data_IF_461660182166
#
_entry.id   IF_461660182166
#
_cell.length_a   1.000
_cell.length_b   1.000
_cell.length_c   1.000
_cell.angle_alpha   90.00
_cell.angle_beta   90.00
_cell.angle_gamma   90.00
#
_symmetry.space_group_name_H-M   'P 1'
#
loop_
_entity.id
_entity.type
_entity.pdbx_description
1 polymer ?
#
# COMPACT_ATOMS: atom_id res chain seq x y z
N UNK A 1 -6.58 -2.45 -23.26
CA UNK A 1 -6.97 -1.55 -22.11
C UNK A 1 -5.69 -0.65 -21.96
N UNK A 2 -6.07 0.90 -21.55
CA UNK A 2 -5.24 1.54 -21.00
C UNK A 2 -4.35 1.21 -19.45
N UNK A 3 -3.26 1.07 -19.51
CA UNK A 3 -2.47 0.94 -18.48
C UNK A 3 -2.87 2.13 -17.46
N UNK A 4 -3.68 1.97 -16.54
CA UNK A 4 -3.61 3.03 -15.05
C UNK A 4 -2.69 2.61 -13.89
N UNK A 5 -1.98 3.26 -13.52
CA UNK A 5 -1.53 2.91 -11.98
C UNK A 5 -2.04 4.35 -11.30
N UNK A 6 -1.62 3.56 -10.20
CA UNK A 6 -1.74 4.82 -8.85
C UNK A 6 -0.57 5.29 -7.65
N UNK A 7 -0.47 6.40 -7.65
CA UNK A 7 0.74 6.43 -6.59
C UNK A 7 -0.02 6.83 -5.35
N UNK A 8 -0.47 6.26 -3.87
CA UNK A 8 -1.58 6.55 -2.86
C UNK A 8 -0.60 6.62 -1.56
N UNK A 9 -0.25 7.55 -1.85
CA UNK A 9 0.89 8.26 -0.21
C UNK A 9 -0.54 8.48 1.07
N UNK A 10 -0.27 8.15 2.30
CA UNK A 10 -0.83 8.63 3.38
C UNK A 10 -0.13 10.01 3.54
N UNK A 11 -0.95 11.10 3.44
CA UNK A 11 -0.45 12.45 4.02
C UNK A 11 0.23 12.65 5.66
N UNK A 12 0.25 11.63 6.34
CA UNK A 12 1.32 11.48 7.37
C UNK A 12 2.32 11.73 8.18
N UNK A 13 3.20 12.15 6.72
CA UNK A 13 4.62 12.64 7.00
C UNK A 13 5.13 12.99 5.76
N UNK A 14 6.55 13.39 5.68
CA UNK A 14 7.19 13.65 4.12
C UNK A 14 8.07 12.30 3.76
N UNK A 15 7.60 12.77 2.55
CA UNK A 15 7.79 11.38 1.82
C UNK A 15 9.84 10.87 1.96
N UNK A 16 9.68 9.98 1.88
CA UNK A 16 10.96 9.20 2.32
C UNK A 16 11.51 9.00 1.16
N UNK A 17 12.98 8.64 1.54
CA UNK A 17 13.59 7.98 -0.85
C UNK A 17 12.87 6.35 -0.74
N UNK A 18 12.28 5.55 0.44
CA UNK A 18 11.57 4.45 0.24
C UNK A 18 10.28 4.56 -0.60
N UNK A 19 9.21 5.27 -0.56
CA UNK A 19 8.12 6.71 -0.51
C UNK A 19 8.44 6.71 -2.16
N UNK A 20 9.31 7.42 -2.45
CA UNK A 20 9.99 8.32 -3.77
C UNK A 20 10.23 7.23 -4.65
N UNK A 21 11.27 6.05 -4.00
CA UNK A 21 11.59 5.08 -5.18
C UNK A 21 9.94 4.28 -5.90
N UNK A 22 8.90 4.13 -5.12
CA UNK A 22 7.65 3.22 -5.02
C UNK A 22 6.67 4.32 -5.98
N UNK A 23 7.08 5.25 -5.91
CA UNK A 23 6.30 6.79 -6.72
C UNK A 23 6.97 6.52 -7.96
N UNK A 24 8.07 6.68 -7.93
CA UNK A 24 9.07 6.85 -9.29
C UNK A 24 8.95 5.25 -10.30
N UNK A 25 8.90 4.48 -9.85
CA UNK A 25 8.61 2.83 -10.06
C UNK A 25 7.31 2.79 -11.12
N UNK A 26 6.17 3.21 -10.38
CA UNK A 26 4.25 3.75 -10.70
C UNK A 26 4.76 4.10 -12.10
N UNK A 27 5.42 5.34 -11.73
CA UNK A 27 5.87 6.74 -13.16
C UNK A 27 5.95 6.04 -14.13
N UNK A 28 7.57 5.87 -13.88
CA UNK A 28 7.98 5.06 -14.94
C UNK A 28 7.52 3.97 -16.05
N UNK A 29 7.02 2.52 -15.03
CA UNK A 29 5.76 2.25 -15.62
C UNK A 29 4.67 2.46 -16.21
N UNK A 30 3.78 3.09 -15.77
CA UNK A 30 2.86 3.78 -16.17
C UNK A 30 3.61 4.72 -17.56
N UNK A 31 4.45 6.17 -17.75
CA UNK A 31 4.89 6.13 -18.76
C UNK A 31 5.30 5.30 -19.81
N UNK A 32 6.50 4.34 -19.54
CA UNK A 32 6.99 3.25 -20.36
C UNK A 32 5.56 2.34 -21.38
N UNK A 33 4.57 2.59 -20.58
CA UNK A 33 3.29 1.88 -21.47
C UNK A 33 1.99 2.94 -22.12
N UNK A 34 2.51 4.45 -22.06
CA UNK A 34 1.83 5.36 -22.52
C UNK A 34 0.46 5.12 -21.69
N UNK A 35 0.69 5.21 -19.85
CA UNK A 35 -0.01 4.83 -19.47
C UNK A 35 -0.87 6.14 -18.35
N UNK A 36 -2.02 6.03 -17.80
CA UNK A 36 -2.39 7.35 -16.95
C UNK A 36 -1.65 7.18 -15.23
N UNK A 37 -1.46 7.86 -14.69
CA UNK A 37 -1.05 8.21 -12.98
C UNK A 37 -1.88 8.34 -12.31
N UNK A 38 -2.74 8.28 -11.36
CA UNK A 38 -3.51 9.18 -10.29
C UNK A 38 -2.50 8.93 -9.34
N UNK A 39 -2.69 10.42 -8.81
CA UNK A 39 -2.25 10.53 -7.16
C UNK A 39 -3.20 10.42 -5.98
N UNK A 40 -3.63 9.35 -5.27
CA UNK A 40 -4.65 9.06 -4.35
C UNK A 40 -4.29 9.81 -3.07
N UNK A 41 -4.72 10.59 -2.75
CA UNK A 41 -4.77 10.82 -0.98
C UNK A 41 -5.27 10.15 -0.01
N UNK A 42 -4.78 9.02 0.73
CA UNK A 42 -4.89 8.06 1.54
C UNK A 42 -5.33 9.08 3.06
N UNK A 43 -6.05 9.55 3.22
CA UNK A 43 -6.37 10.52 4.39
C UNK A 43 -7.21 10.33 5.20
N UNK A 44 -7.94 8.66 5.35
CA UNK A 44 -8.54 8.20 6.51
C UNK A 44 -8.51 8.59 7.57
N UNK A 45 -6.95 8.52 7.81
CA UNK A 45 -6.44 8.80 9.29
C UNK A 45 -6.72 10.25 9.41
N UNK A 46 -8.06 11.12 9.87
CA UNK A 46 -7.70 12.55 9.59
C UNK A 46 -7.05 13.33 11.13
N UNK A 47 -6.33 12.20 11.74
CA UNK A 47 -6.00 12.66 13.15
C UNK A 47 -4.03 13.21 13.02
N UNK A 48 -3.92 11.88 12.05
CA UNK A 48 -2.34 12.10 11.76
C UNK A 48 -2.33 12.55 10.24
N UNK A 49 -3.42 12.49 9.15
CA UNK A 49 -3.34 13.37 8.01
C UNK A 49 -3.19 15.14 8.48
N UNK A 50 -2.54 15.45 7.84
CA UNK A 50 -2.24 17.31 7.55
C UNK A 50 -1.94 17.69 6.42
N UNK A 51 -2.99 18.90 6.36
CA UNK A 51 -2.84 19.41 4.83
C UNK A 51 -1.40 20.19 4.15
N UNK A 52 -0.45 20.19 5.21
CA UNK A 52 0.84 20.00 5.16
C UNK A 52 2.09 19.13 4.27
N UNK A 53 1.55 18.09 5.19
CA UNK A 53 1.98 17.29 4.04
C UNK A 53 2.03 16.79 3.07
N UNK A 54 0.21 16.50 2.51
CA UNK A 54 -0.25 16.69 1.15
C UNK A 54 0.38 17.60 0.28
N UNK A 55 0.92 18.89 0.62
CA UNK A 55 1.30 20.00 0.05
C UNK A 55 3.19 19.62 -0.15
N UNK A 56 3.31 19.17 0.55
CA UNK A 56 5.16 18.59 0.58
C UNK A 56 5.15 17.41 -0.16
N UNK A 57 4.26 16.79 -0.14
CA UNK A 57 3.97 15.43 -1.01
C UNK A 57 3.89 15.47 -2.52
N UNK A 58 3.17 16.54 -2.82
CA UNK A 58 2.81 17.13 -4.18
C UNK A 58 4.36 17.63 -4.68
N UNK A 59 4.56 18.77 -3.95
CA UNK A 59 5.84 19.70 -4.22
C UNK A 59 7.52 18.72 -4.27
N UNK A 60 6.83 17.28 -3.41
CA UNK A 60 8.84 16.51 -3.76
C UNK A 60 8.45 15.87 -4.96
N UNK A 61 7.12 15.08 -5.09
CA UNK A 61 6.75 14.28 -7.06
C UNK A 61 7.25 15.39 -7.87
N UNK A 62 6.93 16.15 -8.01
CA UNK A 62 6.91 17.49 -8.74
C UNK A 62 8.57 17.96 -8.81
N UNK A 63 8.83 18.03 -7.94
CA UNK A 63 10.68 17.79 -8.10
C UNK A 63 11.34 17.03 -8.55
N UNK A 64 10.94 15.51 -8.05
CA UNK A 64 11.62 14.22 -8.84
C UNK A 64 11.21 14.48 -10.11
N UNK A 65 9.95 15.11 -10.71
CA UNK A 65 9.44 14.98 -12.31
C UNK A 65 8.78 13.96 -12.52
N UNK A 66 7.39 14.07 -11.59
CA UNK A 66 6.50 12.75 -11.29
C UNK A 66 5.67 13.79 -11.41
N UNK A 67 4.72 13.52 -12.88
CA UNK A 67 3.38 13.82 -12.76
C UNK A 67 2.33 12.83 -13.24
N UNK A 68 1.15 13.53 -12.84
CA UNK A 68 0.11 12.61 -12.56
C UNK A 68 -1.12 13.63 -13.22
N UNK A 69 -2.19 13.03 -13.56
CA UNK A 69 -3.43 13.61 -14.69
C UNK A 69 -4.69 14.09 -13.35
N UNK A 70 -4.73 12.76 -12.39
CA UNK A 70 -6.10 12.86 -11.45
C UNK A 70 -5.14 13.03 -10.35
N UNK A 71 -5.56 14.28 -9.13
CA UNK A 71 -6.02 13.89 -7.71
C UNK A 71 -7.28 13.41 -6.93
N UNK A 72 -7.32 12.19 -6.40
CA UNK A 72 -8.43 11.67 -5.67
C UNK A 72 -7.78 11.85 -4.02
N UNK A 73 -8.62 12.21 -3.34
CA UNK A 73 -8.59 11.62 -1.87
C UNK A 73 -10.09 10.74 -0.99
N UNK A 74 -9.09 10.21 -0.51
CA UNK A 74 -10.06 9.14 0.24
C UNK A 74 -11.42 9.52 1.79
N UNK A 75 -11.07 10.72 2.42
CA UNK A 75 -11.86 11.18 2.68
C UNK A 75 -12.85 11.74 2.15
N UNK A 76 -13.25 12.30 0.75
CA UNK A 76 -14.20 12.81 0.00
C UNK A 76 -15.36 11.35 -0.48
N UNK A 77 -14.94 10.03 -0.25
CA UNK A 77 -15.72 8.98 -0.50
C UNK A 77 -16.23 8.34 0.17
N UNK A 78 -16.39 8.56 1.28
CA UNK A 78 -16.72 7.43 2.74
C UNK A 78 -18.00 6.90 1.97
N UNK A 79 -19.55 7.83 1.44
CA UNK A 79 -20.38 7.34 0.94
C UNK A 79 -20.17 6.00 0.11
N UNK A 80 -18.87 5.84 -0.67
CA UNK A 80 -18.21 4.63 -2.05
C UNK A 80 -18.54 3.94 -0.78
N UNK A 81 -17.21 4.07 0.14
CA UNK A 81 -17.22 2.61 1.28
C UNK A 81 -18.13 2.31 2.25
N UNK A 82 -19.69 3.03 2.33
CA UNK A 82 -20.18 2.08 3.06
C UNK A 82 -21.35 1.70 2.05
N UNK A 83 -21.49 2.14 0.78
CA UNK A 83 -22.34 1.36 -0.09
C UNK A 83 -21.32 -0.10 -0.35
N UNK A 84 -20.12 -0.13 -0.44
CA UNK A 84 -19.41 -1.21 -0.55
C UNK A 84 -19.68 -2.27 0.91
N UNK A 85 -19.41 -1.73 1.64
CA UNK A 85 -19.66 -2.12 2.60
C UNK A 85 -20.56 -2.96 2.99
N UNK A 86 -22.04 -2.30 2.73
CA UNK A 86 -23.70 -2.91 2.93
C UNK A 86 -23.67 -4.15 2.09
N UNK A 87 -23.09 -3.57 0.10
CA UNK A 87 -23.03 -4.88 -0.39
C UNK A 87 -22.33 -6.11 -0.14
N UNK A 88 -20.95 -5.92 1.05
CA UNK A 88 -20.51 -7.01 1.12
C UNK A 88 -21.60 -7.77 2.27
N UNK A 89 -22.11 -7.35 3.07
CA UNK A 89 -22.84 -7.56 4.06
C UNK A 89 -23.72 -8.81 3.46
N UNK A 90 -24.45 -7.43 2.63
CA UNK A 90 -26.17 -8.21 1.89
C UNK A 90 -25.67 -9.50 1.24
N UNK A 91 -24.77 -9.87 0.41
CA UNK A 91 -23.74 -11.00 0.00
C UNK A 91 -23.46 -11.64 0.96
N UNK A 92 -23.08 -11.79 2.28
CA UNK A 92 -22.73 -12.34 3.79
C UNK A 92 -21.04 -12.30 3.34
N UNK A 93 -20.32 -11.51 3.18
CA UNK A 93 -19.02 -11.92 3.01
C UNK A 93 -18.23 -10.49 3.90
N UNK A 94 -19.24 -9.47 4.63
CA UNK A 94 -18.89 -8.53 5.82
C UNK A 94 -19.63 -9.27 6.86
N UNK A 95 -19.15 -9.06 8.00
CA UNK A 95 -19.94 -9.67 9.30
C UNK A 95 -19.29 -8.48 10.55
N UNK A 96 -20.48 -8.17 11.44
CA UNK A 96 -19.77 -7.84 12.58
C UNK A 96 -19.27 -8.36 13.92
N UNK A 97 -18.45 -7.29 14.03
CA UNK A 97 -18.06 -8.08 15.47
C UNK A 97 -17.91 -6.47 16.47
N UNK A 98 -16.92 -7.49 18.25
CA UNK A 98 -18.07 -6.18 18.85
C UNK A 98 -16.53 -6.42 20.05
N UNK A 99 -14.96 -7.25 19.68
CA UNK A 99 -14.17 -7.71 20.38
C UNK A 99 -13.57 -6.50 20.60
N UNK A 100 -12.99 -5.66 22.05
CA UNK A 100 -12.33 -4.65 21.71
C UNK A 100 -10.89 -5.27 21.57
N UNK A 101 -9.86 -4.05 21.30
CA UNK A 101 -8.26 -4.30 21.18
C UNK A 101 -7.93 -5.30 22.46
N UNK A 102 -8.35 -4.74 23.53
CA UNK A 102 -7.82 -5.41 24.83
C UNK A 102 -8.20 -7.49 24.68
N UNK A 103 -9.37 -7.66 24.24
CA UNK A 103 -9.93 -8.93 24.27
C UNK A 103 -9.42 -9.96 23.09
N UNK A 104 -9.01 -9.13 21.89
CA UNK A 104 -8.31 -9.32 21.12
C UNK A 104 -6.92 -9.94 20.77
N UNK A 105 -6.18 -8.99 22.08
CA UNK A 105 -4.51 -9.07 22.54
C UNK A 105 -4.88 -10.16 22.74
N UNK A 106 -5.60 -10.12 24.07
CA UNK A 106 -5.91 -11.64 25.08
C UNK A 106 -5.87 -13.29 24.34
N UNK A 107 -6.98 -13.43 23.42
CA UNK A 107 -7.04 -14.39 22.64
C UNK A 107 -5.67 -14.91 21.73
N UNK A 108 -4.85 -13.90 21.08
CA UNK A 108 -3.90 -13.57 20.35
C UNK A 108 -2.83 -14.43 21.47
N UNK A 109 -2.86 -13.78 22.35
CA UNK A 109 -1.93 -14.46 23.56
C UNK A 109 -2.09 -15.83 23.89
N UNK A 110 -3.66 -15.81 24.11
CA UNK A 110 -3.54 -17.48 24.61
C UNK A 110 -3.62 -18.61 23.40
N UNK A 111 -3.86 -17.84 22.01
CA UNK A 111 -3.19 -18.70 20.96
C UNK A 111 -1.96 -19.02 20.49
N UNK A 112 -0.89 -18.32 20.68
CA UNK A 112 0.63 -18.34 20.92
C UNK A 112 1.34 -19.42 21.85
N UNK A 113 0.50 -18.88 22.94
CA UNK A 113 0.63 -20.00 24.35
C UNK A 113 0.13 -21.44 24.41
N UNK A 114 -0.67 -21.59 23.29
CA UNK A 114 -0.63 -22.87 22.85
C UNK A 114 -0.08 -23.27 21.80
N UNK A 115 0.75 -22.82 21.43
CA UNK A 115 1.39 -23.31 19.63
C UNK A 115 0.62 -23.20 18.86
N UNK A 116 -0.34 -22.81 18.57
CA UNK A 116 -1.60 -22.25 17.85
C UNK A 116 -1.23 -20.68 16.81
N UNK A 117 -1.32 -20.37 15.55
CA UNK A 117 -1.07 -19.41 15.16
C UNK A 117 -2.41 -18.46 15.40
N UNK A 118 -1.83 -17.38 15.65
CA UNK A 118 -2.71 -16.15 16.06
C UNK A 118 -3.93 -15.52 14.88
N UNK A 119 -5.13 -16.76 14.38
CA UNK A 119 -6.04 -16.10 13.74
C UNK A 119 -6.96 -15.73 14.52
N UNK A 120 -7.76 -15.21 13.95
CA UNK A 120 -8.64 -14.74 14.24
C UNK A 120 -10.40 -15.96 14.16
N UNK A 121 -10.56 -16.26 15.28
CA UNK A 121 -11.65 -17.42 15.11
C UNK A 121 -13.34 -17.16 14.81
N UNK A 122 -13.53 -16.48 14.32
CA UNK A 122 -14.30 -15.63 13.64
C UNK A 122 -15.65 -15.58 14.65
N UNK A 123 -15.50 -15.37 16.11
CA UNK A 123 -16.60 -15.55 16.61
C UNK A 123 -17.78 -14.63 16.27
N UNK A 124 -17.47 -13.40 16.02
CA UNK A 124 -18.45 -12.28 15.08
C UNK A 124 -19.80 -13.39 14.19
N UNK A 125 -19.19 -14.50 13.88
CA UNK A 125 -19.73 -14.53 12.91
C UNK A 125 -21.09 -16.38 13.70
N UNK A 126 -20.98 -16.10 14.90
CA UNK A 126 -21.80 -16.91 15.47
C UNK A 126 -22.73 -15.83 16.53
N UNK A 127 -22.78 -15.05 16.61
CA UNK A 127 -23.90 -13.89 17.25
C UNK A 127 -25.12 -13.94 15.87
N UNK A 128 -26.16 -13.82 17.18
CA UNK A 128 -27.01 -13.96 16.85
C UNK A 128 -27.74 -12.61 17.07
N UNK A 129 -29.22 -12.26 17.05
CA UNK A 129 -29.70 -10.77 16.55
C UNK A 129 -29.62 -10.36 18.63
N UNK A 130 -30.03 -10.78 19.27
CA UNK A 130 -30.03 -10.97 20.91
C UNK A 130 -28.90 -10.34 20.65
N UNK A 131 -27.30 -11.01 20.35
CA UNK A 131 -26.39 -10.66 20.90
C UNK A 131 -26.02 -9.25 20.73
N UNK A 132 -26.16 -8.80 19.18
CA UNK A 132 -25.94 -7.40 18.84
C UNK A 132 -27.15 -6.45 19.37
N UNK A 133 -28.44 -6.74 19.83
CA UNK A 133 -29.10 -5.91 20.69
C UNK A 133 -28.41 -5.40 21.99
N UNK A 134 -28.19 -6.76 22.67
CA UNK A 134 -27.40 -6.35 23.64
C UNK A 134 -25.80 -5.58 24.05
N UNK A 135 -25.00 -6.30 23.20
CA UNK A 135 -23.67 -5.03 22.57
C UNK A 135 -24.00 -3.41 22.51
N UNK A 136 -25.31 -3.33 21.64
CA UNK A 136 -25.99 -2.05 21.04
C UNK A 136 -26.15 -1.21 22.43
N UNK A 137 -27.27 -2.06 23.93
CA UNK A 137 -27.58 -1.53 24.61
C UNK A 137 -26.37 -1.35 25.44
N UNK A 138 -25.31 -2.37 25.56
CA UNK A 138 -23.97 -1.61 26.23
C UNK A 138 -23.05 -0.61 26.03
N UNK A 139 -23.51 0.26 24.66
CA UNK A 139 -23.11 1.42 23.77
C UNK A 139 -21.74 0.83 22.91
N UNK A 140 -21.72 -0.60 22.96
CA UNK A 140 -20.85 -1.14 22.08
C UNK A 140 -21.02 -1.05 20.24
N UNK A 141 -20.20 -0.56 19.50
CA UNK A 141 -20.35 -0.08 18.05
C UNK A 141 -19.35 -1.17 17.63
N UNK A 142 -20.14 -2.29 16.58
CA UNK A 142 -19.42 -2.49 15.70
C UNK A 142 -18.27 -2.37 14.89
N UNK A 143 -17.17 -3.01 15.05
CA UNK A 143 -16.18 -3.20 13.84
C UNK A 143 -16.68 -4.30 12.41
N UNK A 144 -16.22 -4.32 11.48
CA UNK A 144 -16.71 -5.00 10.36
C UNK A 144 -15.54 -5.64 10.03
N UNK A 145 -15.59 -7.04 9.74
CA UNK A 145 -14.79 -7.99 9.14
C UNK A 145 -15.30 -8.50 7.94
N UNK A 146 -14.13 -8.88 6.83
CA UNK A 146 -14.44 -8.92 5.37
C UNK A 146 -14.53 -10.65 5.57
N UNK A 147 -15.11 -10.91 5.67
CA UNK A 147 -15.37 -13.15 5.70
C UNK A 147 -14.59 -13.58 4.42
N UNK A 148 -13.09 -14.02 4.61
CA UNK A 148 -12.25 -14.90 3.73
C UNK A 148 -12.96 -16.04 3.46
N UNK A 149 -13.13 -16.80 2.40
CA UNK A 149 -12.85 -18.15 1.63
C UNK A 149 -12.03 -18.78 1.94
N UNK A 150 -12.12 -19.82 3.27
CA UNK A 150 -10.94 -20.35 2.97
C UNK A 150 -10.24 -21.58 1.61
N UNK A 151 -9.81 -20.96 0.96
CA UNK A 151 -9.65 -21.52 -0.52
C UNK A 151 -7.76 -20.74 -0.33
N UNK A 152 -6.81 -21.72 -1.50
CA UNK A 152 -5.78 -21.37 -1.93
C UNK A 152 -5.81 -20.12 -3.00
N UNK A 153 -5.43 -19.04 -2.96
CA UNK A 153 -5.06 -17.60 -3.41
C UNK A 153 -3.50 -17.44 -4.27
N UNK A 154 -4.07 -17.67 -5.61
CA UNK A 154 -2.71 -17.71 -6.30
C UNK A 154 -2.94 -16.54 -7.07
N UNK A 155 -1.44 -15.99 -7.68
CA UNK A 155 -1.34 -14.82 -7.97
C UNK A 155 -0.29 -14.75 -9.12
N UNK A 156 0.70 -14.36 -10.46
CA UNK A 156 1.51 -13.57 -11.09
C UNK A 156 1.93 -12.39 -10.53
N UNK A 157 2.73 -12.46 -9.87
CA UNK A 157 3.46 -11.06 -9.55
C UNK A 157 4.17 -10.50 -10.62
N UNK A 158 4.27 -9.04 -10.70
CA UNK A 158 5.37 -9.15 -11.83
C UNK A 158 6.64 -8.81 -11.17
N UNK A 159 6.74 -8.59 -10.23
CA UNK A 159 8.29 -8.48 -9.49
C UNK A 159 9.06 -9.85 -9.07
N UNK A 160 8.28 -10.39 -8.24
CA UNK A 160 8.19 -11.48 -7.07
C UNK A 160 8.07 -12.99 -7.87
N UNK A 161 6.89 -12.63 -8.94
CA UNK A 161 6.79 -14.35 -10.02
C UNK A 161 5.74 -14.74 -9.39
N UNK A 162 5.29 -16.11 -9.50
CA UNK A 162 4.27 -17.06 -8.73
C UNK A 162 4.25 -17.05 -7.10
N UNK A 163 3.08 -16.03 -6.61
CA UNK A 163 2.53 -16.03 -5.63
C UNK A 163 1.31 -16.66 -4.90
N UNK A 164 1.50 -17.72 -3.73
CA UNK A 164 -0.11 -18.73 -3.39
C UNK A 164 0.68 -18.02 -1.83
N UNK A 165 -0.82 -18.17 -1.33
CA UNK A 165 -1.18 -18.38 0.37
C UNK A 165 -2.74 -19.00 0.48
N UNK A 166 -2.48 -20.06 1.07
CA UNK A 166 -3.53 -20.24 2.13
C UNK A 166 -4.17 -19.45 3.25
N UNK A 167 -5.44 -19.37 2.52
CA UNK A 167 -6.06 -18.23 3.43
C UNK A 167 -6.67 -18.56 4.51
N UNK A 168 -6.83 -19.83 4.75
CA UNK A 168 -7.16 -20.21 6.56
C UNK A 168 -5.87 -19.92 7.59
N UNK A 169 -4.83 -19.42 6.69
CA UNK A 169 -3.61 -18.99 7.78
C UNK A 169 -3.65 -17.69 7.68
N UNK A 170 -4.75 -16.86 7.65
CA UNK A 170 -4.99 -15.34 7.46
C UNK A 170 -6.44 -15.45 8.35
N UNK A 171 -6.34 -14.05 9.45
CA UNK A 171 -7.30 -13.76 9.97
C UNK A 171 -8.32 -12.72 9.19
N UNK A 172 -9.56 -12.99 8.87
CA UNK A 172 -10.60 -12.08 7.97
C UNK A 172 -10.27 -10.63 8.72
N UNK A 173 -9.53 -10.20 7.62
CA UNK A 173 -9.77 -8.36 8.19
C UNK A 173 -10.56 -7.64 8.79
N UNK A 174 -10.04 -6.57 9.43
CA UNK A 174 -10.81 -5.58 9.61
C UNK A 174 -11.06 -4.69 8.20
N UNK A 175 -12.20 -4.17 8.08
CA UNK A 175 -12.64 -3.46 6.55
C UNK A 175 -13.50 -1.72 7.03
N UNK A 176 -13.91 -2.30 7.88
CA UNK A 176 -14.26 -0.79 8.66
C UNK A 176 -14.48 -0.74 10.80
N UNK A 177 -13.58 0.76 11.02
CA UNK A 177 -13.83 0.57 12.30
C UNK A 177 -15.06 0.68 13.16
N UNK A 178 -15.19 0.90 14.38
CA UNK A 178 -16.67 0.94 14.90
C UNK A 178 -16.56 2.32 15.04
N UNK A 179 -15.83 3.36 14.58
CA UNK A 179 -16.24 5.00 14.48
C UNK A 179 -16.42 5.09 12.99
N UNK A 180 -17.28 4.56 12.04
CA UNK A 180 -17.35 4.22 10.69
C UNK A 180 -15.87 4.76 10.04
N UNK A 181 -14.99 4.72 10.31
CA UNK A 181 -13.82 5.15 9.24
C UNK A 181 -13.44 3.79 8.55
N UNK A 182 -13.30 3.86 7.13
CA UNK A 182 -12.50 2.50 6.74
C UNK A 182 -11.44 2.26 6.77
N UNK A 183 -11.13 1.15 6.51
CA UNK A 183 -9.47 0.58 6.90
C UNK A 183 -8.92 0.69 5.12
N UNK A 184 -7.90 0.83 5.64
CA UNK A 184 -6.84 0.72 4.08
C UNK A 184 -7.34 -0.75 3.11
N UNK A 185 -7.40 -1.76 3.77
CA UNK A 185 -8.13 -3.01 3.00
C UNK A 185 -9.45 -2.53 1.83
N UNK A 186 -10.07 -2.39 2.51
CA UNK A 186 -11.72 -1.79 2.03
C UNK A 186 -11.53 -0.47 0.84
N UNK A 187 -11.06 0.70 1.61
CA UNK A 187 -10.99 1.80 0.97
C UNK A 187 -9.97 1.92 -0.11
N UNK A 188 -8.82 0.87 -0.18
CA UNK A 188 -7.90 0.87 -1.54
C UNK A 188 -8.43 0.03 -2.57
N UNK A 189 -9.43 -0.90 -2.59
CA UNK A 189 -9.96 -2.16 -3.32
C UNK A 189 -11.05 -0.95 -4.19
N UNK A 190 -12.01 -0.24 -3.22
CA UNK A 190 -13.41 0.62 -3.97
C UNK A 190 -12.64 1.51 -4.77
N UNK A 191 -11.69 2.37 -3.81
CA UNK A 191 -10.90 3.30 -5.17
C UNK A 191 -10.27 2.68 -6.81
N UNK A 192 -9.71 1.66 -6.26
CA UNK A 192 -8.64 1.15 -7.47
C UNK A 192 -9.95 0.35 -8.47
N UNK A 193 -10.94 0.07 -7.79
CA UNK A 193 -12.02 -0.18 -8.56
C UNK A 193 -12.74 0.82 -9.87
N UNK A 194 -12.99 1.89 -9.03
CA UNK A 194 -13.67 2.75 -9.15
C UNK A 194 -12.72 3.63 -10.16
N UNK A 195 -11.37 4.02 -9.98
CA UNK A 195 -11.36 4.71 -11.01
C UNK A 195 -10.18 3.19 -11.77
N UNK A 196 -10.86 2.04 -12.12
CA UNK A 196 -10.38 1.26 -12.99
C UNK A 196 -8.88 0.98 -13.23
N UNK A 197 -8.30 1.31 -12.10
CA UNK A 197 -6.65 0.62 -11.51
C UNK A 197 -6.11 -0.35 -12.11
N UNK A 198 -5.51 -0.54 -13.51
CA UNK A 198 -4.80 -1.81 -13.53
C UNK A 198 -3.85 -2.89 -13.36
N UNK A 199 -3.28 -1.53 -12.88
CA UNK A 199 -1.59 -2.33 -12.50
C UNK A 199 -1.59 -1.77 -11.04
N UNK A 200 -1.04 -2.54 -9.63
CA UNK A 200 -0.44 -1.79 -8.50
C UNK A 200 1.15 -2.40 -8.21
N UNK A 201 1.46 -1.46 -8.23
CA UNK A 201 2.60 -1.52 -7.95
C UNK A 201 3.12 -0.82 -6.19
N UNK A 202 3.70 -1.55 -5.58
CA UNK A 202 3.73 -1.11 -3.83
C UNK A 202 5.05 -1.77 -3.08
N UNK A 203 5.08 -1.62 -1.86
CA UNK A 203 6.28 -2.39 -0.85
C UNK A 203 5.54 -3.67 -0.61
N UNK A 204 6.29 -4.61 -0.68
CA UNK A 204 6.59 -6.17 -0.55
C UNK A 204 5.83 -6.29 1.11
N UNK A 205 5.52 -5.32 1.74
CA UNK A 205 5.02 -5.76 2.98
C UNK A 205 3.60 -5.58 3.05
N UNK A 206 3.09 -5.26 1.65
CA UNK A 206 1.67 -5.55 1.19
C UNK A 206 1.37 -6.74 0.58
N UNK A 207 2.22 -7.94 0.62
CA UNK A 207 2.38 -8.80 -0.42
C UNK A 207 1.15 -9.52 0.19
N UNK A 208 0.96 -10.24 1.76
CA UNK A 208 0.21 -10.97 2.29
C UNK A 208 -1.03 -9.92 2.33
N UNK A 209 -1.35 -8.99 2.49
CA UNK A 209 -2.66 -7.85 1.98
C UNK A 209 -3.22 -8.28 0.84
N UNK A 210 -2.67 -8.42 -0.12
CA UNK A 210 -2.63 -8.53 -1.68
C UNK A 210 -3.70 -9.86 -2.08
N UNK A 211 -3.51 -10.96 -1.17
CA UNK A 211 -4.04 -12.12 -0.98
C UNK A 211 -5.75 -12.10 -0.76
N UNK A 212 -5.85 -11.35 0.28
CA UNK A 212 -7.19 -10.83 1.19
C UNK A 212 -7.92 -9.88 0.55
N UNK A 213 -7.23 -9.04 -0.31
CA UNK A 213 -7.62 -7.98 -1.53
C UNK A 213 -7.95 -8.43 -2.95
N UNK A 214 -7.60 -9.49 -3.37
CA UNK A 214 -7.82 -10.59 -4.35
C UNK A 214 -9.47 -10.92 -4.18
N UNK A 215 -9.51 -11.38 -3.43
CA UNK A 215 -10.88 -12.45 -2.54
C UNK A 215 -12.05 -10.52 -2.87
N UNK A 216 -11.83 -9.77 -2.32
CA UNK A 216 -12.66 -8.58 -1.79
C UNK A 216 -12.22 -7.52 -3.41
N UNK A 217 -11.77 -8.04 -4.29
CA UNK A 217 -12.08 -7.78 -5.45
C UNK A 217 -13.17 -8.29 -6.51
N UNK A 218 -13.06 -9.75 -6.27
CA UNK A 218 -13.95 -10.49 -7.00
C UNK A 218 -15.57 -10.59 -6.01
N UNK A 219 -15.46 -10.04 -4.70
CA UNK A 219 -16.70 -9.95 -3.96
C UNK A 219 -17.74 -8.68 -4.18
N UNK A 220 -16.97 -7.65 -4.87
CA UNK A 220 -17.28 -6.37 -5.26
C UNK A 220 -17.26 -6.21 -6.52
N UNK A 221 -17.79 -7.62 -7.60
CA UNK A 221 -17.32 -7.50 -8.87
C UNK A 221 -16.53 -6.79 -9.70
N UNK A 222 -15.30 -6.25 -9.05
CA UNK A 222 -14.15 -5.66 -9.70
C UNK A 222 -13.38 -6.41 -10.60
N UNK A 223 -12.79 -6.36 -11.12
CA UNK A 223 -11.43 -6.85 -12.07
C UNK A 223 -10.56 -6.59 -11.08
N UNK A 224 -9.49 -7.63 -10.86
CA UNK A 224 -8.46 -7.50 -9.87
C UNK A 224 -7.10 -7.19 -11.03
N UNK A 225 -6.09 -6.30 -10.11
CA UNK A 225 -5.23 -5.62 -11.53
C UNK A 225 -4.04 -6.25 -11.09
N UNK A 226 -3.22 -6.20 -11.99
CA UNK A 226 -1.85 -7.01 -12.19
C UNK A 226 -0.62 -6.40 -11.35
N UNK A 227 -0.76 -7.00 -10.02
CA UNK A 227 0.10 -6.72 -8.81
C UNK A 227 2.00 -7.11 -9.01
N UNK A 228 2.54 -6.01 -8.48
CA UNK A 228 4.15 -5.93 -8.18
C UNK A 228 4.32 -5.46 -7.06
N UNK A 229 5.02 -6.18 -6.69
CA UNK A 229 5.68 -5.89 -4.88
C UNK A 229 6.96 -5.54 -4.74
N UNK A 230 7.69 -4.53 -4.69
CA UNK A 230 9.24 -4.05 -4.72
C UNK A 230 9.26 -4.30 -3.49
N UNK A 231 10.62 -5.20 -3.52
CA UNK A 231 11.48 -5.50 -2.04
C UNK A 231 11.75 -3.82 -1.47
N UNK A 232 12.00 -4.16 0.14
CA UNK A 232 11.80 -3.00 1.04
C UNK A 232 13.20 -2.30 0.04
N UNK A 233 13.41 -1.04 1.06
CA UNK A 233 14.81 -0.43 1.10
C UNK A 233 15.26 -0.26 2.53
N UNK A 234 16.66 -1.04 2.96
CA UNK A 234 17.29 -0.76 4.11
C UNK A 234 18.08 0.27 3.92
N UNK A 235 18.58 0.59 5.07
CA UNK A 235 20.14 1.44 5.20
C UNK A 235 21.30 0.09 4.76
N UNK A 236 22.44 1.17 4.49
CA UNK A 236 23.71 0.36 4.18
C UNK A 236 23.92 -0.54 5.14
N UNK A 237 23.61 -0.47 6.92
CA UNK A 237 23.79 -1.81 7.45
C UNK A 237 22.51 -2.46 7.71
N UNK A 238 21.80 -2.66 6.43
CA UNK A 238 20.38 -3.79 6.83
C UNK A 238 19.55 -3.45 7.30
N UNK A 239 19.62 -2.40 8.38
CA UNK A 239 18.85 -1.48 9.07
C UNK A 239 17.50 -0.74 8.40
N UNK A 240 16.19 -1.52 8.55
CA UNK A 240 14.64 -0.80 8.07
C UNK A 240 14.98 0.82 8.45
N UNK A 241 14.79 1.53 7.07
CA UNK A 241 14.57 3.22 6.92
C UNK A 241 14.20 3.96 8.30
N UNK A 242 12.88 3.08 8.70
CA UNK A 242 11.69 3.81 8.71
C UNK A 242 12.68 4.09 10.61
N UNK A 243 13.68 3.30 11.02
CA UNK A 243 14.71 3.54 12.54
C UNK A 243 15.30 4.98 12.21
N UNK A 244 15.89 5.15 11.28
CA UNK A 244 16.69 6.64 10.63
C UNK A 244 15.93 7.81 10.15
N UNK A 245 14.33 7.61 10.16
CA UNK A 245 13.68 8.74 9.45
C UNK A 245 14.13 10.24 9.14
N UNK A 246 14.84 10.65 10.54
CA UNK A 246 15.57 11.78 10.52
C UNK A 246 16.56 12.02 9.16
N UNK A 247 16.89 11.88 8.46
CA UNK A 247 18.06 11.74 7.48
C UNK A 247 17.82 11.76 6.29
N UNK A 248 16.64 10.76 5.82
CA UNK A 248 15.99 10.50 4.53
C UNK A 248 15.11 11.02 3.68
N UNK A 249 14.57 12.00 4.32
CA UNK A 249 13.45 12.16 3.28
C UNK A 249 13.94 13.25 2.60
N UNK A 250 13.28 13.23 1.20
CA UNK A 250 13.13 14.34 0.05
C UNK A 250 13.58 16.08 0.29
N UNK A 251 12.58 16.73 1.16
CA UNK A 251 13.07 17.85 1.42
C UNK A 251 14.86 18.25 2.36
N UNK A 252 15.25 17.17 2.70
CA UNK A 252 16.53 17.39 3.55
C UNK A 252 17.74 17.18 2.03
N UNK A 253 17.44 16.04 1.33
CA UNK A 253 18.21 15.88 0.36
C UNK A 253 18.68 17.31 -0.76
N UNK A 254 17.07 17.46 -0.87
CA UNK A 254 16.68 18.87 -1.98
C UNK A 254 18.31 19.79 -1.29
N UNK A 255 18.04 20.43 0.14
CA UNK A 255 18.43 21.20 0.64
C UNK A 255 19.94 21.00 0.85
N UNK A 256 20.65 19.92 0.76
CA UNK A 256 21.72 19.16 0.89
C UNK A 256 22.21 19.44 -1.07
N UNK A 257 21.29 20.06 -1.86
CA UNK A 257 21.86 20.63 -3.33
C UNK A 257 21.97 19.18 -4.00
N UNK A 258 21.52 17.67 -3.97
CA UNK A 258 21.03 17.14 -4.91
C UNK A 258 20.43 17.39 -5.46
N UNK A 259 20.64 17.27 -7.27
CA UNK A 259 19.83 17.12 -8.08
C UNK A 259 18.63 16.15 -8.10
N UNK A 260 17.24 16.32 -8.74
CA UNK A 260 15.99 15.33 -8.44
C UNK A 260 16.58 13.81 -9.71
N UNK A 261 17.44 14.65 -10.85
CA UNK A 261 17.40 13.52 -11.80
C UNK A 261 18.93 12.28 -11.10
N UNK A 262 19.77 13.00 -10.32
CA UNK A 262 20.68 11.81 -9.79
C UNK A 262 20.01 10.96 -8.90
N UNK A 263 19.27 11.50 -7.89
CA UNK A 263 18.15 10.68 -7.15
C UNK A 263 17.51 9.83 -7.84
N UNK A 264 16.51 10.19 -8.88
CA UNK A 264 15.69 9.73 -9.81
C UNK A 264 16.52 8.08 -10.24
N UNK A 265 17.71 8.52 -11.09
CA UNK A 265 18.76 7.64 -11.59
C UNK A 265 19.15 6.13 -10.47
N UNK A 266 19.02 6.57 -9.31
CA UNK A 266 19.94 5.78 -7.57
C UNK A 266 18.43 5.30 -7.79
N UNK A 267 17.66 6.04 -7.89
CA UNK A 267 16.19 5.18 -7.08
C UNK A 267 15.56 4.33 -8.35
N UNK A 268 15.58 4.75 -9.36
CA UNK A 268 15.18 3.66 -10.77
C UNK A 268 16.02 2.07 -10.73
N UNK A 269 17.59 2.53 -10.34
CA UNK A 269 18.28 1.38 -10.63
C UNK A 269 18.43 0.18 -8.87
N UNK A 270 18.37 1.05 -8.00
CA UNK A 270 18.80 0.45 -6.81
C UNK A 270 17.71 -0.92 -6.64
N UNK A 271 18.46 -1.95 -6.26
CA UNK A 271 17.42 -3.41 -6.75
C UNK A 271 17.30 -3.90 -7.44
N UNK A 272 17.94 -3.47 -9.07
CA UNK A 272 17.73 -4.45 -10.09
C UNK A 272 19.31 -4.79 -10.59
N UNK A 273 18.79 -5.87 -11.64
CA UNK A 273 20.53 -6.63 -12.09
C UNK A 273 20.88 -5.40 -12.96
N UNK A 274 20.60 -4.20 -13.20
CA UNK A 274 21.44 -3.05 -14.13
C UNK A 274 22.66 -2.45 -13.01
N UNK A 275 23.57 -2.48 -14.04
CA UNK A 275 24.33 -1.34 -13.10
C UNK A 275 24.05 -0.34 -13.08
N UNK A 276 24.63 1.07 -11.77
CA UNK A 276 24.20 1.98 -11.72
C UNK A 276 24.77 2.82 -13.08
N UNK A 277 24.06 3.60 -13.27
CA UNK A 277 23.99 5.05 -14.38
C UNK A 277 23.18 6.22 -14.04
N UNK A 278 23.82 6.97 -14.39
CA UNK A 278 23.41 8.64 -14.39
C UNK A 278 22.79 8.76 -15.54
N UNK A 279 21.66 9.38 -15.47
CA UNK A 279 20.76 9.71 -16.45
C UNK A 279 20.52 11.26 -16.54
N UNK A 280 20.56 11.89 -17.75
CA UNK A 280 20.37 13.01 -17.72
C UNK A 280 19.07 13.82 -17.60
N UNK A 281 17.72 12.69 -18.22
CA UNK A 281 16.55 13.27 -18.15
C UNK A 281 15.58 12.71 -17.48
N UNK A 282 14.77 12.14 -17.12
CA UNK A 282 13.28 11.46 -17.46
C UNK A 282 13.20 10.50 -18.11
N UNK A 283 13.27 11.30 -19.76
CA UNK A 283 12.67 10.50 -20.86
C UNK A 283 13.80 9.08 -20.72
N UNK A 284 14.74 9.41 -20.24
CA UNK A 284 16.07 8.57 -21.09
C UNK A 284 16.04 7.36 -19.82
N UNK A 285 15.18 7.88 -18.54
CA UNK A 285 14.88 6.71 -17.81
C UNK A 285 13.46 5.92 -18.06
N UNK A 286 13.01 6.97 -18.29
CA UNK A 286 11.46 5.83 -19.06
C UNK A 286 12.31 4.80 -20.15
N UNK A 287 12.19 4.95 -20.82
CA UNK A 287 13.27 4.19 -22.03
C UNK A 287 14.00 3.19 -21.87
N UNK A 288 14.68 3.71 -20.78
CA UNK A 288 16.17 2.45 -19.84
C UNK A 288 15.10 1.49 -19.19
N UNK A 289 13.74 1.89 -18.06
CA UNK A 289 13.06 1.28 -17.71
C UNK A 289 12.49 -0.44 -17.81
N UNK A 290 12.69 -1.30 -17.13
CA UNK A 290 12.22 -2.64 -17.25
C UNK A 290 12.19 -3.22 -15.90
N UNK A 291 10.47 -3.37 -15.49
CA UNK A 291 10.39 -4.01 -14.35
C UNK A 291 11.15 -5.16 -13.89
N UNK A 292 11.07 -6.34 -14.91
CA UNK A 292 11.37 -7.23 -14.37
C UNK A 292 12.90 -7.33 -14.04
N UNK A 293 13.81 -6.92 -14.20
CA UNK A 293 15.03 -6.32 -13.57
C UNK A 293 14.93 -6.12 -12.21
N UNK A 294 13.87 -6.06 -11.34
CA UNK A 294 13.97 -5.62 -10.06
C UNK A 294 14.17 -7.08 -9.16
N UNK A 295 14.98 -7.22 -8.54
CA UNK A 295 15.03 -8.22 -7.26
C UNK A 295 14.08 -8.07 -6.38
N UNK A 296 13.93 -9.49 -5.80
CA UNK A 296 13.27 -9.95 -4.65
C UNK A 296 14.04 -9.69 -3.23
N UNK A 297 15.40 -9.56 -3.34
CA UNK A 297 15.97 -9.20 -1.94
C UNK A 297 15.96 -7.40 -1.65
N UNK A 298 16.00 -7.21 -0.21
CA UNK A 298 15.75 -6.13 -0.27
C UNK A 298 17.20 -5.16 -0.21
N UNK A 299 16.62 -3.97 -1.10
CA UNK A 299 17.99 -3.20 -1.72
C UNK A 299 18.64 -2.82 -0.90
N UNK A 300 19.65 -2.23 -0.95
CA UNK A 300 20.72 -1.24 0.19
C UNK A 300 20.53 0.12 -0.34
N UNK A 301 20.19 1.26 0.44
CA UNK A 301 20.21 2.70 0.27
C UNK A 301 21.32 3.16 0.93
N UNK A 302 22.12 3.32 0.55
CA UNK A 302 23.57 4.58 0.83
C UNK A 302 23.23 5.50 0.04
N UNK A 303 23.44 6.36 1.28
CA UNK A 303 23.73 8.14 0.45
C UNK A 303 25.09 8.55 -0.21
N UNK A 304 26.04 7.82 0.16
CA UNK A 304 27.20 7.71 -0.52
C UNK A 304 27.00 7.79 -1.93
N UNK A 305 25.95 6.62 -2.04
CA UNK A 305 25.83 6.20 -3.91
C UNK A 305 25.34 7.92 -4.84
N UNK A 306 25.10 8.58 -4.08
CA UNK A 306 24.01 9.66 -4.54
C UNK A 306 25.29 10.55 -4.71
N UNK A 307 26.40 10.70 -3.46
CA UNK A 307 28.08 11.45 -3.89
C UNK A 307 29.11 10.93 -5.17
N UNK A 308 28.67 9.70 -4.90
CA UNK A 308 29.71 9.19 -6.35
C UNK A 308 28.98 9.33 -7.49
N UNK A 309 27.58 9.20 -7.47
CA UNK A 309 26.63 9.75 -9.29
C UNK A 309 27.27 11.07 -9.27
N UNK A 310 27.68 11.83 -8.57
CA UNK A 310 27.61 13.78 -8.89
C UNK A 310 29.66 14.23 -9.25
N UNK A 311 29.76 13.15 -9.30
CA UNK A 311 31.71 12.73 -9.51
C UNK A 311 31.78 12.42 -11.32
N UNK A 312 31.01 11.38 -11.81
CA UNK A 312 30.28 11.16 -13.32
C UNK A 312 29.97 12.31 -14.25
N UNK A 313 29.34 13.38 -13.83
CA UNK A 313 29.07 14.78 -14.27
C UNK A 313 29.88 15.55 -14.27
#
# INVERSE_FOLDING_TARGET
>A
MTVKLRFAPSPTGKLHVGNARTALVNYLFCKSKNGEMLLRIDDTDQERSKPEYEKSIKEDLNWLGIFWEKTDRQSSRLKNYNDALQHLFDIGRAYRCYETQEELSLKRKAQLMSGNPPVYDRQGLSLVDNDHQKFQKEGRLPHWRFKLIHEEVSWVDMVRGDCTYDMKSLSDPVIMREDGRPIYTLASVVDDIDHNISHIIRGEDHVTNSAAQIQLFKALGGKVPELGHLSLLAGSEGEGLSKRLGSLNLGELKQEGFESITLSSLLAKIGTSDPMKVFFNTDELIKDFDLSKFSRNTAKFDSNDLYLSLIHI
#
